data_IF_190775437181
#
_entry.id   IF_190775437181
#
_cell.length_a   1.000
_cell.length_b   1.000
_cell.length_c   1.000
_cell.angle_alpha   90.00
_cell.angle_beta   90.00
_cell.angle_gamma   90.00
#
_symmetry.space_group_name_H-M   'P 1'
#
loop_
_entity.id
_entity.type
_entity.pdbx_description
1 polymer ?
#
# COMPACT_ATOMS: atom_id res chain seq x y z
N UNK A 1 2.20 21.75 -6.16
CA UNK A 1 2.56 21.03 -5.47
C UNK A 1 3.83 20.32 -6.30
N UNK A 2 5.19 20.13 -5.80
CA UNK A 2 6.52 19.40 -6.57
C UNK A 2 6.21 18.19 -6.75
N UNK A 3 6.23 17.96 -7.73
CA UNK A 3 5.97 16.30 -8.01
C UNK A 3 6.76 15.04 -7.02
N UNK A 4 7.71 15.51 -6.87
CA UNK A 4 8.90 14.47 -6.00
C UNK A 4 8.71 14.19 -4.80
N UNK A 5 7.53 14.84 -3.88
CA UNK A 5 6.61 14.92 -3.19
C UNK A 5 6.03 13.43 -3.06
N UNK A 6 5.58 12.45 -4.15
CA UNK A 6 5.46 11.68 -4.55
C UNK A 6 6.18 10.42 -3.71
N UNK A 7 7.69 10.76 -4.49
CA UNK A 7 8.48 9.78 -3.94
C UNK A 7 8.96 9.63 -2.03
N UNK A 8 8.59 10.72 -1.37
CA UNK A 8 8.40 10.51 -0.04
C UNK A 8 7.60 9.90 0.53
N UNK A 9 6.29 9.92 -0.31
CA UNK A 9 4.72 9.22 0.34
C UNK A 9 5.12 7.51 -0.21
N UNK A 10 5.75 7.26 -1.31
CA UNK A 10 5.84 6.16 -1.54
C UNK A 10 7.65 5.52 -0.49
N UNK A 11 8.25 6.30 -0.23
CA UNK A 11 9.02 5.43 0.36
C UNK A 11 8.34 5.30 2.31
N UNK A 12 7.48 6.22 2.58
CA UNK A 12 7.09 5.96 4.14
C UNK A 12 6.00 4.57 3.55
N UNK A 13 5.15 4.90 2.69
CA UNK A 13 4.32 3.58 2.45
C UNK A 13 5.15 2.48 1.96
N UNK A 14 6.02 2.37 1.37
CA UNK A 14 6.72 1.29 1.23
C UNK A 14 7.32 0.61 2.45
N UNK A 15 7.70 1.18 3.43
CA UNK A 15 8.15 0.61 4.57
C UNK A 15 6.92 0.29 5.56
N UNK A 16 5.79 0.86 5.25
CA UNK A 16 4.58 0.00 5.70
C UNK A 16 3.79 -0.75 5.33
N UNK A 17 4.13 -1.16 3.73
CA UNK A 17 3.59 -2.03 3.06
C UNK A 17 4.46 -3.95 3.49
N UNK A 18 5.72 -3.13 3.51
CA UNK A 18 7.06 -4.44 3.96
C UNK A 18 6.54 -4.70 5.45
N UNK A 19 6.50 -4.21 6.31
CA UNK A 19 5.89 -4.13 7.58
C UNK A 19 4.97 -5.18 8.10
N UNK A 20 3.96 -4.66 7.20
CA UNK A 20 2.75 -5.64 6.97
C UNK A 20 2.57 -6.91 6.00
N UNK A 21 3.17 -7.03 5.40
CA UNK A 21 3.32 -8.37 4.68
C UNK A 21 4.37 -8.96 5.56
N UNK A 22 5.62 -8.79 5.81
CA UNK A 22 6.19 -9.42 6.78
C UNK A 22 5.34 -9.84 8.46
N UNK A 23 4.97 -9.04 8.69
CA UNK A 23 3.68 -9.26 9.98
C UNK A 23 2.35 -10.15 9.33
N UNK A 24 1.73 -10.40 8.54
CA UNK A 24 1.46 -11.24 8.26
C UNK A 24 1.56 -12.81 7.88
N UNK A 25 3.25 -12.73 7.37
CA UNK A 25 4.08 -14.47 7.11
C UNK A 25 4.40 -14.63 8.12
N UNK A 26 4.73 -13.73 9.38
CA UNK A 26 5.62 -14.61 10.44
C UNK A 26 4.30 -14.58 11.88
N UNK A 27 3.93 -13.51 12.27
CA UNK A 27 3.18 -13.24 13.40
C UNK A 27 1.64 -13.14 13.79
N UNK A 28 0.98 -13.21 12.23
CA UNK A 28 -0.23 -12.76 12.19
C UNK A 28 -0.86 -14.31 12.01
N UNK A 29 -1.51 -14.69 13.09
CA UNK A 29 -1.96 -16.19 13.59
C UNK A 29 -3.70 -15.89 13.59
N UNK A 30 -4.67 -15.53 12.56
CA UNK A 30 -6.14 -15.53 12.82
C UNK A 30 -6.64 -16.73 13.43
N UNK A 31 -7.79 -16.96 14.14
CA UNK A 31 -8.01 -18.09 14.74
C UNK A 31 -9.22 -18.28 13.67
N UNK A 32 -9.47 -17.64 12.25
CA UNK A 32 -10.42 -18.58 11.36
C UNK A 32 -9.13 -17.91 10.37
N UNK A 33 -8.64 -19.22 9.11
CA UNK A 33 -7.44 -19.10 8.28
C UNK A 33 -8.06 -18.09 7.15
N UNK A 34 -8.85 -17.68 6.65
CA UNK A 34 -10.20 -17.10 5.97
C UNK A 34 -8.64 -15.91 5.19
N UNK A 35 -8.72 -15.23 7.00
CA UNK A 35 -8.41 -13.73 6.98
C UNK A 35 -6.55 -14.04 6.83
N UNK A 36 -5.83 -15.08 6.66
CA UNK A 36 -4.56 -14.98 6.02
C UNK A 36 -4.40 -15.03 4.56
N UNK A 37 -5.73 -15.24 3.92
CA UNK A 37 -5.71 -14.93 2.63
C UNK A 37 -6.35 -13.14 2.27
N UNK A 38 -7.42 -12.64 3.51
CA UNK A 38 -7.32 -11.41 3.41
C UNK A 38 -6.18 -10.39 3.81
N UNK A 39 -5.41 -10.94 4.89
CA UNK A 39 -4.62 -10.29 5.25
C UNK A 39 -3.20 -10.18 4.09
N UNK A 40 -2.98 -11.41 3.24
CA UNK A 40 -2.24 -11.69 2.29
C UNK A 40 -2.35 -10.95 0.84
N UNK A 41 -3.78 -10.60 0.58
CA UNK A 41 -4.26 -9.96 -0.34
C UNK A 41 -4.07 -8.35 -0.21
N UNK A 42 -4.47 -7.78 0.75
CA UNK A 42 -4.52 -6.47 1.23
C UNK A 42 -3.37 -6.15 1.36
N UNK A 43 -2.13 -6.98 2.06
CA UNK A 43 -0.92 -6.22 2.06
C UNK A 43 -0.24 -6.57 0.28
N UNK A 44 -0.25 -7.45 -0.25
CA UNK A 44 -0.17 -7.33 -1.73
C UNK A 44 -0.87 -6.18 -2.83
N UNK A 45 -1.80 -5.78 -2.44
CA UNK A 45 -2.45 -4.66 -2.85
C UNK A 45 -2.01 -2.90 -2.57
N UNK A 46 -1.21 -3.00 -1.19
CA UNK A 46 -1.01 -1.93 -0.53
C UNK A 46 0.81 -2.07 -1.41
N UNK A 47 1.95 -3.08 -1.48
CA UNK A 47 2.92 -2.89 -2.19
C UNK A 47 2.33 -2.73 -3.42
N UNK A 48 1.99 -2.97 -4.22
CA UNK A 48 1.56 -2.96 -5.55
C UNK A 48 1.20 -1.42 -5.83
N UNK A 49 0.32 -1.17 -4.80
CA UNK A 49 0.09 0.40 -5.02
C UNK A 49 1.09 1.70 -4.80
N UNK A 50 1.91 1.26 -3.84
CA UNK A 50 3.21 1.76 -3.16
C UNK A 50 4.22 1.84 -4.39
N UNK A 51 4.32 0.64 -5.00
CA UNK A 51 5.40 0.34 -7.03
C UNK A 51 4.73 0.87 -7.28
N UNK A 52 3.19 1.61 -8.15
CA UNK A 52 2.99 2.92 -8.36
C UNK A 52 3.08 3.47 -8.56
N UNK A 53 3.08 4.23 -6.93
CA UNK A 53 2.78 5.30 -6.57
C UNK A 53 4.81 6.50 -6.85
N UNK A 54 5.50 5.25 -6.89
CA UNK A 54 6.93 5.36 -7.12
C UNK A 54 7.00 6.07 -8.49
N UNK A 55 6.34 5.87 -9.68
CA UNK A 55 6.34 6.47 -11.08
C UNK A 55 4.97 7.83 -11.15
N UNK A 56 4.83 8.50 -9.45
CA UNK A 56 3.74 9.29 -10.02
C UNK A 56 4.21 10.73 -10.45
N UNK A 57 5.38 10.91 -9.97
CA UNK A 57 6.45 12.26 -10.15
C UNK A 57 6.11 12.72 -12.32
N UNK A 58 6.51 11.24 -12.91
CA UNK A 58 6.59 11.45 -14.42
C UNK A 58 5.21 11.24 -14.89
N UNK A 59 4.17 11.17 -14.53
CA UNK A 59 2.71 11.16 -14.96
C UNK A 59 2.66 12.37 -15.23
N UNK A 60 1.31 12.27 -16.43
CA UNK A 60 1.00 13.57 -16.69
C UNK A 60 0.09 15.00 -15.80
N UNK A 61 -0.45 13.86 -14.98
CA UNK A 61 -1.28 14.76 -13.47
C UNK A 61 -0.64 14.27 -12.33
N UNK A 62 0.67 14.17 -11.91
CA UNK A 62 0.90 13.51 -10.54
C UNK A 62 0.43 13.43 -9.25
N UNK A 63 -0.42 14.84 -8.91
CA UNK A 63 -1.24 14.86 -8.03
C UNK A 63 -2.78 14.40 -7.69
N UNK A 64 -3.21 14.05 -9.09
CA UNK A 64 -4.10 13.17 -9.12
C UNK A 64 -4.27 11.45 -9.70
N UNK A 65 -2.76 10.90 -9.82
CA UNK A 65 -2.47 9.68 -10.24
C UNK A 65 -2.16 9.56 -8.61
N UNK A 66 -1.22 10.05 -7.72
CA UNK A 66 -0.86 9.72 -6.50
C UNK A 66 -1.49 9.93 -5.49
N UNK A 67 -2.96 11.02 -5.42
CA UNK A 67 -3.69 10.51 -4.69
C UNK A 67 -5.04 10.05 -4.68
N UNK A 68 -5.21 9.21 -6.24
CA UNK A 68 -6.11 8.19 -6.32
C UNK A 68 -5.09 6.49 -5.54
N UNK A 69 -4.09 6.98 -5.88
CA UNK A 69 -3.29 5.80 -5.25
C UNK A 69 -3.34 5.27 -4.04
N UNK A 70 -2.80 6.45 -3.22
CA UNK A 70 -2.71 7.02 -1.89
C UNK A 70 -4.43 6.76 -1.18
N UNK A 71 -5.44 7.05 -1.52
CA UNK A 71 -6.56 7.06 -1.30
C UNK A 71 -7.12 5.25 -1.62
N UNK A 72 -7.02 4.90 -2.30
CA UNK A 72 -7.05 2.98 -2.87
C UNK A 72 -6.36 2.55 -1.72
N UNK A 73 -5.07 2.29 -1.21
CA UNK A 73 -4.81 2.05 -0.34
C UNK A 73 -5.18 1.97 1.16
N UNK A 74 -5.53 3.24 1.39
CA UNK A 74 -6.15 3.71 2.54
C UNK A 74 -7.90 3.11 2.55
N UNK A 75 -8.03 2.96 1.36
CA UNK A 75 -9.86 2.63 1.31
C UNK A 75 -9.99 1.02 1.20
N UNK A 76 -8.83 0.40 0.81
CA UNK A 76 -9.12 -1.27 0.02
C UNK A 76 -7.91 -1.98 0.39
N UNK A 77 -6.86 -1.33 1.02
CA UNK A 77 -5.51 -2.37 1.68
C UNK A 77 -5.84 -2.31 2.76
N UNK A 78 -6.34 -2.43 3.71
CA UNK A 78 -6.80 -2.63 4.79
C UNK A 78 -7.64 -3.96 5.01
N UNK A 79 -8.02 -4.34 6.39
CA UNK A 79 -8.71 -5.60 6.71
C UNK A 79 -9.58 -5.16 8.01
N UNK A 80 -10.94 -5.17 7.44
CA UNK A 80 -12.12 -4.60 8.86
C UNK A 80 -12.54 -5.69 9.26
N UNK A 81 -11.18 -5.91 10.56
CA UNK A 81 -11.64 -7.53 10.90
C UNK A 81 -10.92 -7.56 12.58
#
# INVERSE_FOLDING_TARGET
MNPLIWHKVAAISGVAALGLGTYGAHAFKPQNPTYKDVWHTASLYHLVHTAALVSAPITKNPNVFGGLLTAGILAFSGTTQ
#
